data_IF_280260514157
#
_entry.id   IF_280260514157
#
_cell.length_a   1.000
_cell.length_b   1.000
_cell.length_c   1.000
_cell.angle_alpha   90.00
_cell.angle_beta   90.00
_cell.angle_gamma   90.00
#
_symmetry.space_group_name_H-M   'P 1'
#
loop_
_entity.id
_entity.type
_entity.pdbx_description
1 polymer ?
#
# COMPACT_ATOMS: atom_id res chain seq x y z
N UNK A 1 45.71 12.75 -30.67
CA UNK A 1 44.87 12.35 -30.21
C UNK A 1 44.38 11.23 -29.97
N UNK A 2 44.43 11.32 -28.45
CA UNK A 2 43.98 9.79 -27.70
C UNK A 2 42.78 10.19 -27.47
N UNK A 3 42.11 8.99 -28.82
CA UNK A 3 41.13 8.44 -28.35
C UNK A 3 40.21 7.96 -27.39
N UNK A 4 39.42 8.78 -25.88
CA UNK A 4 39.06 7.89 -24.77
C UNK A 4 38.17 7.40 -25.29
N UNK A 5 38.22 5.77 -25.52
CA UNK A 5 37.60 4.66 -25.63
C UNK A 5 36.57 4.32 -24.38
N UNK A 6 35.36 5.51 -24.27
CA UNK A 6 34.66 5.16 -23.22
C UNK A 6 33.66 3.83 -23.70
N UNK A 7 33.88 2.69 -22.98
CA UNK A 7 33.01 1.80 -22.76
C UNK A 7 31.68 2.13 -22.13
N UNK A 8 30.63 2.01 -23.07
CA UNK A 8 29.37 2.15 -22.64
C UNK A 8 28.63 1.50 -22.00
N UNK A 9 28.96 -0.16 -21.85
CA UNK A 9 28.45 -0.52 -20.96
C UNK A 9 28.97 -0.40 -19.13
N UNK A 10 30.41 -0.05 -18.97
CA UNK A 10 30.82 -0.06 -17.83
C UNK A 10 31.85 0.97 -17.53
N UNK A 11 31.79 1.74 -16.23
CA UNK A 11 32.83 3.12 -15.41
C UNK A 11 33.83 2.10 -15.07
N UNK A 12 34.85 2.39 -15.02
CA UNK A 12 36.12 2.02 -14.08
C UNK A 12 36.20 3.35 -13.12
N UNK A 13 36.13 3.13 -11.80
CA UNK A 13 36.02 3.72 -10.29
C UNK A 13 37.38 3.46 -9.71
N UNK A 14 38.31 4.34 -9.26
CA UNK A 14 39.44 4.17 -8.74
C UNK A 14 39.21 4.89 -6.73
N UNK A 15 38.99 3.57 -5.93
CA UNK A 15 39.26 4.47 -4.57
C UNK A 15 39.93 3.67 -3.83
N UNK A 16 40.17 3.97 -2.77
CA UNK A 16 40.90 3.37 -1.50
C UNK A 16 39.99 3.02 -0.44
N UNK A 17 40.12 1.50 -0.44
CA UNK A 17 39.27 1.04 0.35
C UNK A 17 40.11 0.42 1.82
N UNK A 18 39.57 0.34 3.69
CA UNK A 18 40.68 0.50 4.54
C UNK A 18 40.19 -0.84 4.68
N UNK A 19 41.67 -1.38 4.74
CA UNK A 19 42.09 -2.82 5.26
C UNK A 19 40.60 -3.74 5.80
N UNK A 20 40.41 -3.05 6.81
CA UNK A 20 38.88 -3.61 7.50
C UNK A 20 38.04 -4.33 6.84
N UNK A 21 37.58 -3.70 5.84
CA UNK A 21 36.36 -3.86 5.09
C UNK A 21 36.92 -4.35 4.21
N UNK A 22 38.15 -4.86 3.34
CA UNK A 22 38.45 -5.69 2.62
C UNK A 22 38.59 -6.73 3.59
N UNK A 23 39.12 -7.38 4.66
CA UNK A 23 39.21 -8.53 5.41
C UNK A 23 37.99 -9.23 5.44
N UNK A 24 36.83 -7.84 6.08
CA UNK A 24 35.59 -8.21 6.44
C UNK A 24 34.87 -8.97 5.21
N UNK A 25 35.07 -8.86 3.53
CA UNK A 25 34.81 -8.63 2.88
C UNK A 25 35.34 -10.10 2.68
N UNK A 26 36.64 -11.08 2.91
CA UNK A 26 37.47 -11.59 2.13
C UNK A 26 36.69 -12.73 3.08
N UNK A 27 36.28 -12.57 4.27
CA UNK A 27 35.63 -13.79 5.47
C UNK A 27 34.12 -13.71 4.81
N UNK A 28 33.59 -12.99 4.70
CA UNK A 28 32.15 -13.16 4.07
C UNK A 28 31.95 -13.71 2.21
N UNK A 29 32.72 -13.38 2.06
CA UNK A 29 32.84 -13.91 -0.14
C UNK A 29 32.23 -15.44 0.17
N UNK A 30 31.45 -15.60 -0.73
CA UNK A 30 31.20 -16.99 -0.97
C UNK A 30 32.52 -17.49 -1.66
N UNK A 31 32.38 -19.20 -1.62
CA UNK A 31 33.81 -19.90 -2.50
C UNK A 31 33.83 -19.52 -4.13
N UNK A 32 33.01 -19.50 -4.50
CA UNK A 32 32.51 -18.42 -6.56
C UNK A 32 32.53 -17.55 -6.40
N UNK A 33 32.56 -16.50 -5.75
CA UNK A 33 32.16 -15.06 -5.49
C UNK A 33 33.90 -14.25 -6.23
N UNK A 34 33.11 -13.67 -7.07
CA UNK A 34 34.71 -12.65 -7.71
C UNK A 34 34.37 -11.66 -6.20
N UNK A 35 35.63 -10.79 -6.41
CA UNK A 35 35.46 -9.89 -5.17
C UNK A 35 34.87 -8.51 -5.98
N UNK A 36 34.83 -8.48 -7.46
CA UNK A 36 34.15 -7.34 -8.28
C UNK A 36 32.49 -8.06 -8.28
N UNK A 37 32.17 -9.43 -8.25
CA UNK A 37 30.71 -9.99 -7.88
C UNK A 37 30.25 -9.36 -6.77
N UNK A 38 30.81 -9.56 -5.39
CA UNK A 38 30.33 -8.66 -4.57
C UNK A 38 30.25 -7.60 -4.09
N UNK A 39 31.61 -6.79 -4.40
CA UNK A 39 31.59 -5.08 -5.04
C UNK A 39 29.69 -4.89 -5.74
N UNK A 40 29.84 -5.78 -6.60
CA UNK A 40 28.87 -4.75 -8.12
C UNK A 40 27.49 -5.24 -6.80
N UNK A 41 27.36 -6.90 -6.51
CA UNK A 41 25.71 -6.96 -5.49
C UNK A 41 25.85 -6.49 -4.19
N UNK A 42 26.97 -5.79 -3.67
CA UNK A 42 26.77 -4.85 -2.35
C UNK A 42 26.13 -3.52 -2.75
N UNK A 43 26.74 -2.74 -4.09
CA UNK A 43 26.25 -1.61 -4.19
C UNK A 43 25.11 -1.82 -5.00
N UNK A 44 24.68 -2.89 -5.68
CA UNK A 44 23.32 -3.03 -6.21
C UNK A 44 22.19 -3.02 -4.71
N UNK A 45 22.39 -3.79 -3.74
CA UNK A 45 21.76 -3.90 -2.87
C UNK A 45 21.18 -2.30 -1.94
N UNK A 46 23.19 -1.67 -1.81
CA UNK A 46 22.49 -0.22 -1.79
C UNK A 46 21.90 0.99 -1.99
N UNK A 47 21.71 1.17 -3.41
CA UNK A 47 21.03 0.84 -4.56
C UNK A 47 19.73 1.06 -4.14
N UNK A 48 18.85 -0.52 -4.28
CA UNK A 48 17.48 -0.75 -4.04
C UNK A 48 17.34 -0.12 -2.59
N UNK A 49 18.12 -0.38 -1.80
CA UNK A 49 17.06 0.19 -0.63
C UNK A 49 17.49 1.58 -0.24
N UNK A 50 18.41 2.61 -1.13
CA UNK A 50 18.06 3.73 -1.26
C UNK A 50 16.71 4.94 -1.80
N UNK A 51 16.46 3.72 -3.16
CA UNK A 51 15.05 3.19 -4.06
C UNK A 51 14.19 3.16 -3.13
N UNK A 52 14.13 2.30 -2.01
CA UNK A 52 12.85 1.99 -1.25
C UNK A 52 12.72 2.69 -0.65
N UNK A 53 13.53 3.46 -0.04
CA UNK A 53 13.42 4.56 1.43
C UNK A 53 13.12 5.73 0.65
N UNK A 54 13.19 6.36 -0.76
CA UNK A 54 12.29 7.36 -1.55
C UNK A 54 11.42 6.96 -2.27
N UNK A 55 11.05 5.58 -2.66
CA UNK A 55 9.96 5.27 -2.55
C UNK A 55 8.59 5.27 -2.01
N UNK A 56 9.34 4.20 -0.87
CA UNK A 56 8.35 3.34 -0.10
C UNK A 56 7.48 4.54 1.54
N UNK A 57 7.94 5.91 1.85
CA UNK A 57 7.36 6.35 2.43
C UNK A 57 6.11 6.89 1.44
N UNK A 58 6.69 7.53 0.33
CA UNK A 58 5.76 7.67 -0.37
C UNK A 58 4.44 7.28 -0.99
N UNK A 59 4.84 5.55 -0.99
CA UNK A 59 3.90 4.58 -1.44
C UNK A 59 3.08 4.48 -0.61
N UNK A 60 3.80 4.36 0.88
CA UNK A 60 2.93 3.73 2.45
C UNK A 60 2.11 5.22 2.55
N UNK A 61 2.54 6.48 2.31
CA UNK A 61 1.21 7.26 2.44
C UNK A 61 0.15 7.31 1.70
N UNK A 62 0.87 6.73 0.09
CA UNK A 62 -0.26 6.95 -0.94
C UNK A 62 -1.27 5.78 -0.49
N UNK A 63 -1.12 4.77 -0.14
CA UNK A 63 -1.53 3.31 -0.04
C UNK A 63 -2.45 3.93 1.36
N UNK A 64 -1.98 4.31 2.15
CA UNK A 64 -2.87 4.63 3.20
C UNK A 64 -3.79 5.93 3.41
N UNK A 65 -3.38 6.88 2.42
CA UNK A 65 -4.54 7.83 2.33
C UNK A 65 -5.28 7.44 1.09
N UNK A 66 -5.12 6.17 0.29
CA UNK A 66 -6.38 5.47 -0.61
C UNK A 66 -7.04 4.47 0.65
N UNK A 67 -6.59 3.94 1.39
CA UNK A 67 -7.08 3.41 2.36
C UNK A 67 -8.44 4.24 3.42
N UNK A 68 -7.86 5.21 4.06
CA UNK A 68 -8.60 6.13 4.16
C UNK A 68 -9.85 6.82 4.02
N UNK A 69 -9.80 7.16 2.12
CA UNK A 69 -10.78 7.51 1.23
C UNK A 69 -11.31 6.40 1.48
N UNK A 70 -11.06 5.18 1.10
CA UNK A 70 -12.00 4.01 1.17
C UNK A 70 -13.23 3.53 2.28
N UNK A 71 -12.45 4.02 3.97
CA UNK A 71 -13.10 4.25 4.70
C UNK A 71 -14.10 5.00 4.69
N UNK A 72 -14.06 6.07 4.44
CA UNK A 72 -14.83 7.31 4.63
C UNK A 72 -15.91 7.19 3.52
N UNK A 73 -15.70 6.65 2.13
CA UNK A 73 -17.03 5.81 1.41
C UNK A 73 -17.93 5.41 2.05
N UNK A 74 -17.36 3.60 2.64
CA UNK A 74 -18.05 3.24 3.58
C UNK A 74 -18.68 3.19 4.48
N UNK A 75 -18.57 4.44 5.44
CA UNK A 75 -19.62 5.44 6.33
C UNK A 75 -20.51 6.15 5.79
N UNK A 76 -20.47 6.73 4.44
CA UNK A 76 -21.01 7.53 3.51
C UNK A 76 -21.93 6.39 2.95
N UNK A 77 -22.15 5.34 3.21
CA UNK A 77 -22.81 4.48 2.42
C UNK A 77 -23.65 3.70 3.63
N UNK A 78 -22.81 3.08 4.70
CA UNK A 78 -23.28 2.91 6.13
C UNK A 78 -24.67 4.11 6.42
N UNK A 79 -24.29 5.16 6.41
CA UNK A 79 -25.10 6.78 6.95
C UNK A 79 -26.72 6.25 6.36
N UNK A 80 -26.16 6.30 4.61
CA UNK A 80 -27.26 6.10 3.64
C UNK A 80 -28.48 4.67 3.69
N UNK A 81 -27.59 4.12 3.97
CA UNK A 81 -28.49 2.72 3.86
C UNK A 81 -28.94 2.61 5.30
N UNK A 82 -28.33 3.27 6.36
CA UNK A 82 -29.33 3.34 8.17
C UNK A 82 -30.54 4.55 7.61
N UNK A 83 -30.19 5.41 6.97
CA UNK A 83 -31.47 6.27 6.77
C UNK A 83 -32.58 5.68 5.82
N UNK A 84 -32.38 4.61 4.93
CA UNK A 84 -32.80 3.99 3.69
C UNK A 84 -33.77 2.77 4.95
N UNK A 85 -33.29 2.54 5.82
CA UNK A 85 -33.76 0.76 6.35
C UNK A 85 -34.63 2.08 7.52
N UNK A 86 -34.17 2.94 8.02
CA UNK A 86 -35.40 4.07 8.77
C UNK A 86 -36.93 3.95 8.27
N UNK A 87 -37.03 4.58 6.81
CA UNK A 87 -37.67 5.11 6.42
C UNK A 87 -38.16 4.17 5.64
N UNK A 88 -37.88 2.87 5.27
CA UNK A 88 -38.93 1.79 4.97
C UNK A 88 -39.76 1.19 6.73
N UNK A 89 -38.99 0.87 7.44
CA UNK A 89 -39.68 0.70 8.99
C UNK A 89 -40.85 1.76 9.54
N UNK A 90 -41.07 2.77 8.96
CA UNK A 90 -41.58 3.96 9.36
C UNK A 90 -42.67 3.52 8.38
N UNK A 91 -42.85 3.71 7.13
CA UNK A 91 -43.50 3.26 5.92
C UNK A 91 -44.62 2.18 6.70
N UNK A 92 -43.14 0.51 7.25
CA UNK A 92 -44.01 -0.45 7.53
C UNK A 92 -44.82 -0.23 8.63
N UNK A 93 -44.52 0.63 9.72
CA UNK A 93 -45.41 0.65 10.78
C UNK A 93 -47.01 1.95 10.78
N UNK A 94 -46.85 2.39 9.85
CA UNK A 94 -47.61 3.63 9.00
C UNK A 94 -48.60 2.69 8.70
N UNK A 95 -48.32 1.70 7.89
CA UNK A 95 -49.24 1.00 6.98
C UNK A 95 -50.17 0.16 7.58
N UNK A 96 -49.16 -0.62 8.86
CA UNK A 96 -50.24 -1.86 9.67
C UNK A 96 -50.97 -1.40 10.37
N UNK A 97 -50.97 0.35 11.45
CA UNK A 97 -51.66 1.12 12.21
C UNK A 97 -52.66 0.73 11.05
N UNK A 98 -52.75 1.71 9.63
CA UNK A 98 -53.42 1.86 8.75
C UNK A 98 -55.05 0.48 8.00
N UNK A 99 -53.95 -0.24 8.44
CA UNK A 99 -54.77 -1.54 8.02
C UNK A 99 -55.37 -2.35 9.10
N UNK A 100 -55.13 -2.17 10.88
CA UNK A 100 -55.46 -2.50 11.80
C UNK A 100 -56.53 -1.43 11.87
N UNK A 101 -56.75 -0.03 11.64
CA UNK A 101 -57.98 0.80 11.74
C UNK A 101 -58.98 0.34 11.17
N UNK A 102 -58.40 0.31 9.58
CA UNK A 102 -59.83 -0.61 8.59
C UNK A 102 -60.32 -1.44 9.63
N UNK A 103 -59.42 -2.76 9.78
CA UNK A 103 -60.11 -3.76 10.22
C UNK A 103 -61.18 -3.43 11.77
N UNK A 104 -60.56 -2.82 12.42
CA UNK A 104 -61.78 -2.40 13.84
C UNK A 104 -62.91 -1.23 13.35
N UNK A 105 -62.69 -1.03 12.03
CA UNK A 105 -63.78 -0.56 11.42
C UNK A 105 -64.92 -1.31 11.14
N UNK A 106 -64.49 -2.07 10.32
CA UNK A 106 -65.22 -3.17 9.39
C UNK A 106 -65.71 -4.23 10.20
N UNK A 107 -64.76 -4.20 11.35
CA UNK A 107 -65.80 -5.05 12.78
C UNK A 107 -66.26 -5.14 13.67
N UNK A 108 -67.50 -4.11 13.91
CA UNK A 108 -67.30 -2.76 15.11
C UNK A 108 -68.20 -4.03 15.98
N UNK A 109 -68.66 -4.92 16.08
CA UNK A 109 -69.76 -5.99 16.78
C UNK A 109 -69.33 -7.14 16.99
N UNK A 110 -68.05 -7.26 17.78
CA UNK A 110 -67.80 -8.46 18.74
C UNK A 110 -66.93 -8.38 20.47
#
# INVERSE_FOLDING_TARGET
>A
MVKNTVNDKSKQISIRIPHDVIDSMEALKRPDESNAGFIVTAMRGEISRRQLNENGEGQILSKLDAALQALAKIEEIGERAGTDIRAIVDIAHTELEARQRKKNKDSPDQ
#
